data_IF_301951106288
#
_entry.id   IF_301951106288
#
_cell.length_a   1.000
_cell.length_b   1.000
_cell.length_c   1.000
_cell.angle_alpha   90.00
_cell.angle_beta   90.00
_cell.angle_gamma   90.00
#
_symmetry.space_group_name_H-M   'P 1'
#
loop_
_entity.id
_entity.type
_entity.pdbx_description
1 polymer ?
#
# COMPACT_ATOMS: atom_id res chain seq x y z
N UNK A 1 -7.92 -28.25 20.20
CA UNK A 1 -7.80 -26.67 20.91
C UNK A 1 -8.71 -26.30 21.88
N UNK A 2 -8.64 -26.20 23.32
CA UNK A 2 -9.24 -25.61 24.27
C UNK A 2 -9.66 -23.79 24.10
N UNK A 3 -8.66 -23.66 23.40
CA UNK A 3 -9.35 -21.87 23.25
C UNK A 3 -8.67 -21.44 22.13
N UNK A 4 -9.51 -20.35 21.84
CA UNK A 4 -9.09 -19.59 20.23
C UNK A 4 -8.48 -18.25 20.88
N UNK A 5 -8.04 -17.61 19.86
CA UNK A 5 -7.49 -16.00 20.42
C UNK A 5 -8.67 -15.53 19.81
N UNK A 6 -8.88 -14.02 20.22
CA UNK A 6 -9.52 -13.11 19.91
C UNK A 6 -8.75 -11.73 19.65
N UNK A 7 -8.96 -11.33 18.92
CA UNK A 7 -7.82 -10.53 18.51
C UNK A 7 -8.79 -9.06 17.44
N UNK A 8 -8.24 -8.04 18.01
CA UNK A 8 -8.43 -6.89 17.33
C UNK A 8 -7.39 -6.05 17.13
N UNK A 9 -7.26 -4.85 16.35
CA UNK A 9 -6.29 -3.85 15.96
C UNK A 9 -6.93 -2.50 16.07
N UNK A 10 -6.04 -1.37 16.54
CA UNK A 10 -5.82 -0.31 16.24
C UNK A 10 -4.63 0.13 15.86
N UNK A 11 -4.41 0.79 14.40
CA UNK A 11 -3.83 1.10 13.63
C UNK A 11 -4.17 2.67 13.17
N UNK A 12 -2.67 3.44 13.70
CA UNK A 12 -2.12 4.73 13.55
C UNK A 12 -1.41 5.15 11.81
N UNK A 13 -1.93 6.10 11.25
CA UNK A 13 -1.14 6.19 9.68
C UNK A 13 -1.13 7.69 10.30
N UNK A 14 0.07 8.51 9.65
CA UNK A 14 0.34 9.80 9.58
C UNK A 14 -0.02 9.93 7.99
N UNK A 15 -0.83 11.00 7.82
CA UNK A 15 -1.36 11.49 6.60
C UNK A 15 -0.04 12.13 5.82
N UNK A 16 -0.31 11.75 4.33
CA UNK A 16 0.89 12.38 3.99
C UNK A 16 0.51 13.58 2.97
N UNK A 17 0.27 14.96 4.11
CA UNK A 17 -0.12 16.03 3.60
C UNK A 17 1.08 16.79 3.73
N UNK A 18 0.70 18.30 3.50
CA UNK A 18 2.14 19.23 3.51
C UNK A 18 2.34 20.23 5.30
N UNK A 19 1.17 20.41 5.51
CA UNK A 19 0.60 21.32 6.73
C UNK A 19 0.26 19.88 7.80
N UNK A 20 0.31 20.60 9.37
CA UNK A 20 0.27 19.97 10.65
C UNK A 20 -2.11 19.87 9.87
N UNK A 21 -2.56 19.34 11.16
CA UNK A 21 -3.70 18.97 11.42
C UNK A 21 -4.61 20.38 11.44
N UNK A 22 -3.89 21.26 12.21
CA UNK A 22 -4.74 22.41 12.76
C UNK A 22 -3.78 23.62 12.72
N UNK A 23 -2.61 23.81 12.00
CA UNK A 23 -2.03 24.96 11.40
C UNK A 23 -0.92 24.90 10.32
N UNK A 24 -0.39 25.55 10.14
CA UNK A 24 0.51 25.55 8.78
C UNK A 24 1.52 25.38 8.93
N UNK A 25 2.19 24.71 9.95
CA UNK A 25 3.35 24.00 10.25
C UNK A 25 3.60 22.98 9.53
N UNK A 26 4.90 22.99 8.87
CA UNK A 26 5.63 21.40 8.35
C UNK A 26 5.16 20.37 8.54
N UNK A 27 4.58 19.11 8.01
CA UNK A 27 4.82 17.87 8.33
C UNK A 27 6.17 17.19 7.87
N UNK A 28 7.03 17.53 7.06
CA UNK A 28 8.12 16.75 7.00
C UNK A 28 8.94 17.68 8.46
N UNK A 29 9.29 17.15 8.96
CA UNK A 29 9.90 16.80 10.27
C UNK A 29 10.67 15.48 10.39
N UNK A 30 10.49 14.61 9.78
CA UNK A 30 11.75 13.43 10.13
C UNK A 30 12.91 13.60 10.44
N UNK A 31 14.08 13.58 11.13
CA UNK A 31 15.44 14.11 11.02
C UNK A 31 15.55 15.66 10.86
N UNK A 32 14.73 16.48 11.26
CA UNK A 32 14.91 17.74 11.66
C UNK A 32 15.14 17.96 13.45
N UNK A 33 15.57 19.59 13.31
CA UNK A 33 15.97 19.62 14.79
C UNK A 33 15.09 19.65 15.25
N UNK A 34 14.75 19.30 16.87
CA UNK A 34 13.62 19.11 17.70
C UNK A 34 13.04 20.83 18.05
N UNK A 35 12.00 20.69 17.87
CA UNK A 35 10.80 21.47 18.06
C UNK A 35 11.21 23.20 17.36
N UNK A 36 11.68 22.88 16.10
CA UNK A 36 11.80 23.54 14.58
C UNK A 36 10.31 24.04 14.26
N UNK A 37 9.60 22.57 13.80
CA UNK A 37 8.37 23.02 13.14
C UNK A 37 7.49 22.71 14.49
N UNK A 38 7.57 24.09 14.77
CA UNK A 38 5.93 24.27 16.19
C UNK A 38 5.40 25.80 15.82
N UNK A 39 4.40 26.24 16.46
CA UNK A 39 3.43 27.15 16.21
C UNK A 39 3.09 27.54 17.51
N UNK A 40 2.26 28.52 17.84
CA UNK A 40 1.22 28.90 18.88
C UNK A 40 0.14 27.72 18.97
N UNK A 41 -0.38 27.25 17.76
CA UNK A 41 -1.79 26.36 17.46
C UNK A 41 -0.95 25.19 18.14
N UNK A 42 -0.05 24.99 17.38
CA UNK A 42 0.43 23.06 17.66
C UNK A 42 0.89 23.01 18.86
N UNK A 43 1.21 23.94 19.53
CA UNK A 43 1.53 24.34 21.26
C UNK A 43 0.84 24.52 22.24
N UNK A 44 -0.69 24.71 21.72
CA UNK A 44 -1.79 24.88 22.60
C UNK A 44 -2.11 26.51 23.22
N UNK A 45 -0.69 27.23 22.53
CA UNK A 45 -1.05 29.04 23.23
C UNK A 45 -2.27 29.40 23.45
N UNK A 46 -2.47 30.43 24.45
CA UNK A 46 -3.22 30.69 25.11
C UNK A 46 -3.81 31.51 23.87
N UNK A 47 -5.35 31.67 23.74
CA UNK A 47 -5.70 32.87 22.42
C UNK A 47 -5.50 32.24 20.82
N UNK A 48 -4.49 30.93 20.55
CA UNK A 48 -4.06 30.23 19.42
C UNK A 48 -5.57 29.44 18.80
N UNK A 49 -5.94 29.63 17.91
CA UNK A 49 -7.56 29.03 17.16
C UNK A 49 -6.83 27.69 16.44
N UNK A 50 -7.33 26.07 16.40
CA UNK A 50 -7.02 25.60 15.33
C UNK A 50 -7.96 25.58 14.01
N UNK A 51 -7.30 25.71 13.02
CA UNK A 51 -7.89 25.02 11.57
C UNK A 51 -7.36 23.97 10.84
N UNK A 52 -8.92 23.33 10.53
CA UNK A 52 -8.85 22.25 10.03
C UNK A 52 -7.66 22.29 8.89
N UNK A 53 -6.93 21.13 8.46
CA UNK A 53 -6.71 20.76 7.12
C UNK A 53 -7.67 19.79 6.21
N UNK A 54 -7.84 20.36 4.99
CA UNK A 54 -8.98 19.69 4.32
C UNK A 54 -8.52 18.61 3.31
N UNK A 55 -7.30 18.59 3.01
CA UNK A 55 -6.48 17.31 2.53
C UNK A 55 -5.86 16.54 3.49
N UNK A 56 -6.41 16.75 4.87
CA UNK A 56 -6.16 15.37 5.55
C UNK A 56 -7.49 14.82 5.34
N UNK A 57 -9.10 15.67 5.45
CA UNK A 57 -10.20 14.89 5.88
C UNK A 57 -10.11 14.65 4.38
N UNK A 58 -10.17 15.20 3.30
CA UNK A 58 -10.51 14.25 1.46
C UNK A 58 -9.78 12.62 1.40
N UNK A 59 -8.23 12.71 2.30
CA UNK A 59 -7.49 11.41 1.89
C UNK A 59 -8.36 10.46 3.34
N UNK A 60 -9.16 10.83 4.34
CA UNK A 60 -9.40 10.40 5.52
C UNK A 60 -10.56 9.94 5.02
N UNK A 61 -11.22 10.39 4.06
CA UNK A 61 -12.76 9.89 3.07
C UNK A 61 -12.23 8.88 2.13
N UNK A 62 -11.46 9.14 1.68
CA UNK A 62 -10.98 8.48 0.40
C UNK A 62 -10.21 7.06 1.35
N UNK A 63 -9.91 6.88 2.47
CA UNK A 63 -9.49 5.51 2.68
C UNK A 63 -10.71 5.05 3.67
N UNK A 64 -11.72 5.46 4.29
CA UNK A 64 -12.64 5.30 4.47
C UNK A 64 -13.89 4.23 3.23
N UNK A 65 -13.81 5.29 2.46
CA UNK A 65 -14.61 4.53 0.77
C UNK A 65 -13.72 3.27 0.84
N UNK A 66 -12.28 3.23 0.40
CA UNK A 66 -11.27 1.93 -0.17
C UNK A 66 -11.65 1.00 0.87
N UNK A 67 -11.72 1.20 2.40
CA UNK A 67 -12.13 0.05 3.27
C UNK A 67 -13.70 -0.47 3.24
N UNK A 68 -14.36 0.56 2.47
CA UNK A 68 -16.00 -0.02 2.01
C UNK A 68 -16.69 0.82 3.50
N UNK A 69 -16.65 1.64 4.30
CA UNK A 69 -17.14 2.27 5.57
C UNK A 69 -17.75 3.38 5.34
N UNK A 70 -18.98 3.63 5.87
CA UNK A 70 -19.83 4.26 5.03
C UNK A 70 -19.70 5.58 5.99
N UNK A 71 -19.68 6.82 4.87
CA UNK A 71 -19.51 7.96 5.13
C UNK A 71 -20.29 8.44 5.86
N UNK A 72 -19.80 9.29 7.31
CA UNK A 72 -21.10 9.86 7.97
C UNK A 72 -21.77 11.26 7.00
N UNK A 73 -23.00 11.32 7.32
CA UNK A 73 -23.62 12.69 6.84
C UNK A 73 -22.83 13.99 7.85
N UNK A 74 -22.99 13.72 8.89
CA UNK A 74 -22.69 14.45 10.13
C UNK A 74 -20.86 14.21 10.86
N UNK A 75 -19.92 14.54 10.94
CA UNK A 75 -18.83 14.29 12.07
C UNK A 75 -18.28 15.46 12.43
N UNK A 76 -17.57 15.10 13.07
CA UNK A 76 -16.89 16.24 14.88
C UNK A 76 -15.75 16.06 15.37
N UNK A 77 -14.84 16.93 15.55
CA UNK A 77 -13.83 17.20 16.19
C UNK A 77 -14.44 16.66 17.71
N UNK A 78 -13.50 16.07 18.34
CA UNK A 78 -13.84 16.20 19.84
C UNK A 78 -12.66 16.32 21.05
N UNK A 79 -12.58 16.43 22.34
CA UNK A 79 -11.35 16.73 22.87
C UNK A 79 -11.33 15.14 23.87
N UNK A 80 -10.36 15.03 23.37
CA UNK A 80 -10.22 13.44 23.74
C UNK A 80 -8.62 13.69 25.38
N UNK A 81 -9.51 14.24 26.55
CA UNK A 81 -9.32 14.62 27.93
C UNK A 81 -8.28 13.60 28.40
N UNK A 82 -6.92 13.68 28.51
CA UNK A 82 -5.37 13.19 28.82
C UNK A 82 -4.45 14.28 29.05
N UNK A 83 -3.87 14.03 30.64
CA UNK A 83 -2.65 14.95 30.88
C UNK A 83 -1.02 14.02 30.93
N UNK A 84 -0.56 14.11 29.42
CA UNK A 84 0.39 13.45 29.38
C UNK A 84 1.86 14.54 28.43
N UNK A 85 2.99 14.78 29.02
CA UNK A 85 4.08 15.28 28.68
C UNK A 85 4.19 15.49 27.21
N UNK A 86 3.83 14.94 25.97
CA UNK A 86 3.71 14.98 24.59
C UNK A 86 2.18 15.41 24.45
N UNK A 87 1.65 15.69 24.99
CA UNK A 87 0.23 16.27 24.69
C UNK A 87 0.43 18.51 25.57
N UNK A 88 0.97 19.00 24.66
CA UNK A 88 0.84 20.63 24.59
C UNK A 88 0.01 20.93 25.48
N UNK A 89 -1.33 20.95 24.77
CA UNK A 89 -2.91 21.91 25.42
C UNK A 89 -3.65 20.45 26.42
N UNK A 90 -2.89 19.71 26.93
CA UNK A 90 -3.69 18.95 27.76
C UNK A 90 -5.12 18.10 27.23
N UNK A 91 -5.17 17.66 25.84
CA UNK A 91 -5.59 17.00 25.43
C UNK A 91 -4.98 16.46 23.70
N UNK A 92 -5.25 15.80 23.42
CA UNK A 92 -5.72 15.45 21.52
C UNK A 92 -7.34 15.21 21.43
N UNK A 93 -7.48 16.27 20.15
CA UNK A 93 -8.35 16.60 19.40
C UNK A 93 -8.38 15.31 18.08
N UNK A 94 -9.60 14.67 18.34
CA UNK A 94 -9.87 13.22 17.66
C UNK A 94 -11.57 13.30 17.45
N UNK A 95 -11.74 12.18 16.87
CA UNK A 95 -12.99 11.61 16.60
C UNK A 95 -13.55 10.83 17.50
N UNK A 96 -14.67 10.55 18.30
CA UNK A 96 -15.14 9.00 19.16
C UNK A 96 -16.14 8.92 18.60
N UNK A 97 -17.38 9.96 19.35
CA UNK A 97 -19.00 9.47 18.84
C UNK A 97 -19.19 10.03 17.24
N UNK A 98 -18.62 10.94 16.41
CA UNK A 98 -19.02 11.09 15.44
C UNK A 98 -17.48 11.24 14.19
N UNK A 99 -17.01 9.84 13.98
CA UNK A 99 -16.10 9.59 13.03
C UNK A 99 -16.33 9.81 11.85
N UNK A 100 -15.67 9.95 10.59
CA UNK A 100 -16.02 10.22 9.40
C UNK A 100 -15.95 8.95 8.75
N UNK A 101 -15.32 8.03 8.97
CA UNK A 101 -16.26 6.51 8.30
C UNK A 101 -16.37 5.05 9.29
N UNK A 102 -17.86 4.89 9.55
CA UNK A 102 -18.69 4.11 10.28
C UNK A 102 -18.17 2.51 9.75
N UNK A 103 -17.75 1.22 9.79
CA UNK A 103 -17.75 0.03 9.50
C UNK A 103 -17.16 0.11 8.05
N UNK A 104 -17.57 -0.99 7.65
CA UNK A 104 -16.81 -1.48 6.58
C UNK A 104 -15.87 -2.71 6.80
N UNK A 105 -14.97 -3.12 5.84
CA UNK A 105 -14.54 -4.27 5.72
C UNK A 105 -13.08 -4.12 4.92
N UNK A 106 -12.07 -5.35 5.26
CA UNK A 106 -10.97 -5.46 4.63
C UNK A 106 -10.74 -7.12 4.76
N UNK A 107 -10.68 -7.22 3.51
CA UNK A 107 -10.36 -9.09 3.55
C UNK A 107 -11.04 -10.09 4.11
N UNK A 108 -12.58 -9.52 4.73
CA UNK A 108 -13.70 -9.68 5.07
C UNK A 108 -13.45 -9.83 7.10
N UNK A 109 -12.39 -8.90 7.16
CA UNK A 109 -12.62 -8.69 8.64
C UNK A 109 -13.25 -7.05 8.54
N UNK A 110 -13.86 -6.97 9.54
CA UNK A 110 -14.54 -5.84 9.92
C UNK A 110 -14.01 -4.74 10.61
N UNK A 111 -14.49 -3.55 10.21
CA UNK A 111 -13.23 -2.25 10.61
C UNK A 111 -15.02 -1.99 11.58
N UNK A 112 -14.67 -1.34 12.61
CA UNK A 112 -15.79 -0.80 13.50
C UNK A 112 -15.27 1.16 13.19
N UNK A 113 -14.41 1.75 13.09
CA UNK A 113 -14.25 2.94 12.31
C UNK A 113 -13.36 3.76 11.96
N UNK A 114 -13.09 4.07 11.22
CA UNK A 114 -11.93 5.04 10.97
C UNK A 114 -12.35 6.73 11.04
N UNK A 115 -11.61 7.23 11.85
CA UNK A 115 -11.10 8.58 12.25
C UNK A 115 -10.18 9.44 12.35
N UNK A 116 -10.19 10.93 12.02
CA UNK A 116 -9.13 11.82 11.73
C UNK A 116 -8.81 12.39 13.63
N UNK A 117 -7.75 12.05 13.45
CA UNK A 117 -6.76 13.13 15.15
C UNK A 117 -5.68 14.18 14.68
N UNK A 118 -5.13 14.37 16.12
CA UNK A 118 -3.77 14.93 15.64
C UNK A 118 -2.76 13.86 16.15
N UNK A 119 -1.66 14.15 15.57
CA UNK A 119 -0.32 13.40 16.53
C UNK A 119 0.03 14.00 18.00
N UNK A 120 0.55 13.42 19.07
CA UNK A 120 1.58 13.73 19.81
C UNK A 120 2.35 13.95 19.83
N UNK A 121 3.44 14.91 20.47
CA UNK A 121 4.66 15.36 20.67
C UNK A 121 5.56 13.73 20.71
N UNK A 122 7.04 13.66 20.66
CA UNK A 122 7.46 12.62 20.84
C UNK A 122 8.33 13.38 21.93
N UNK A 123 8.82 11.44 22.87
CA UNK A 123 10.03 11.74 24.10
C UNK A 123 10.69 10.97 24.01
N UNK A 124 11.71 11.60 24.59
CA UNK A 124 13.32 10.72 24.62
C UNK A 124 13.52 10.91 25.57
N UNK A 125 13.76 9.40 26.33
CA UNK A 125 14.05 9.26 27.67
C UNK A 125 15.39 9.39 27.57
N UNK A 126 16.16 9.87 28.96
CA UNK A 126 17.68 9.98 28.74
C UNK A 126 17.57 9.52 30.60
N UNK A 127 18.75 9.26 30.98
CA UNK A 127 18.81 8.76 32.41
C UNK A 127 18.56 9.40 33.33
N UNK A 128 18.62 10.82 33.11
CA UNK A 128 17.99 11.85 34.23
C UNK A 128 16.89 13.10 33.85
N UNK A 129 16.85 12.77 32.64
CA UNK A 129 15.51 13.42 31.78
C UNK A 129 14.68 13.15 30.98
N UNK A 130 13.50 13.57 30.97
CA UNK A 130 12.74 13.11 29.42
C UNK A 130 13.02 14.35 28.66
N UNK A 131 13.30 14.22 27.67
CA UNK A 131 13.48 15.39 26.72
C UNK A 131 12.20 15.51 25.81
N UNK A 132 11.49 16.31 24.78
CA UNK A 132 10.21 16.61 24.57
C UNK A 132 10.87 17.65 23.54
N UNK A 133 10.15 16.62 22.12
CA UNK A 133 10.09 16.93 20.67
C UNK A 133 8.64 17.25 20.58
N UNK A 134 8.10 18.51 20.68
CA UNK A 134 6.99 18.95 19.73
C UNK A 134 6.71 18.92 18.41
N UNK A 135 7.83 18.63 17.38
CA UNK A 135 7.60 18.59 15.80
C UNK A 135 6.69 17.63 15.31
N UNK A 136 6.05 16.24 15.88
CA UNK A 136 5.49 16.01 15.71
C UNK A 136 4.29 16.06 16.11
N UNK A 137 3.88 17.22 16.64
CA UNK A 137 2.65 17.52 17.61
C UNK A 137 1.77 17.81 16.96
N UNK A 138 0.74 17.82 16.55
CA UNK A 138 -0.45 18.51 15.77
C UNK A 138 -0.66 17.96 14.20
N UNK A 139 0.44 16.76 13.64
CA UNK A 139 0.60 15.92 12.52
C UNK A 139 -0.79 14.89 12.12
N UNK A 140 -1.47 15.27 10.96
CA UNK A 140 -2.34 14.74 10.78
C UNK A 140 -2.40 13.31 10.91
N UNK A 141 -2.92 12.26 11.93
CA UNK A 141 -3.41 11.01 11.79
C UNK A 141 -4.48 10.36 11.98
N UNK A 142 -4.84 8.85 10.76
CA UNK A 142 -5.93 8.56 10.64
C UNK A 142 -5.83 7.22 11.97
N UNK A 143 -6.61 7.02 12.68
CA UNK A 143 -6.90 5.63 13.25
C UNK A 143 -7.82 4.72 12.58
N UNK A 144 -7.13 3.70 12.65
CA UNK A 144 -8.25 2.23 11.68
C UNK A 144 -8.69 1.61 12.90
N UNK A 145 -9.53 1.24 13.05
CA UNK A 145 -10.26 0.26 14.85
C UNK A 145 -11.05 -0.52 13.99
N UNK A 146 -10.46 -1.81 13.81
CA UNK A 146 -10.86 -3.13 13.75
C UNK A 146 -11.97 -3.92 14.67
N UNK A 147 -13.23 -4.76 14.51
CA UNK A 147 -13.94 -5.85 15.10
C UNK A 147 -12.48 -6.74 15.71
N UNK A 148 -12.97 -7.57 16.96
CA UNK A 148 -11.79 -8.16 17.65
C UNK A 148 -12.46 -9.41 16.99
N UNK A 149 -11.94 -9.83 15.04
CA UNK A 149 -12.45 -11.16 14.86
C UNK A 149 -11.73 -11.50 14.05
N UNK A 150 -9.98 -11.52 14.52
CA UNK A 150 -9.07 -12.17 14.16
C UNK A 150 -8.72 -12.94 14.99
N UNK A 151 -8.45 -14.51 14.52
CA UNK A 151 -8.07 -15.85 15.29
C UNK A 151 -6.75 -16.44 14.94
N UNK A 152 -6.32 -15.99 14.25
CA UNK A 152 -4.55 -16.62 13.48
C UNK A 152 -3.93 -15.15 13.40
N UNK A 153 -2.74 -15.18 14.27
CA UNK A 153 -2.03 -13.71 14.04
C UNK A 153 -1.01 -13.88 12.25
N UNK A 154 -1.30 -14.73 11.48
CA UNK A 154 -1.18 -14.74 10.23
C UNK A 154 -2.10 -14.08 9.01
N UNK A 155 -3.02 -14.17 9.73
CA UNK A 155 -4.51 -13.23 9.32
C UNK A 155 -4.38 -12.02 9.78
N UNK A 156 -3.63 -11.55 10.30
CA UNK A 156 -3.33 -10.05 10.98
C UNK A 156 -2.14 -9.80 10.28
N UNK A 157 -1.38 -10.73 10.39
CA UNK A 157 -0.04 -10.14 9.08
C UNK A 157 -0.65 -9.42 7.18
N UNK A 158 -1.81 -10.82 7.04
CA UNK A 158 -1.74 -10.35 6.04
C UNK A 158 -2.84 -8.89 5.87
N UNK A 159 -3.74 -8.57 6.66
CA UNK A 159 -4.55 -7.81 6.79
C UNK A 159 -3.48 -6.23 6.95
N UNK A 160 -2.84 -5.95 7.52
CA UNK A 160 -1.99 -5.16 7.29
C UNK A 160 -1.07 -5.04 6.42
N UNK A 161 -0.47 -5.86 5.90
CA UNK A 161 0.13 -5.76 4.68
C UNK A 161 -0.64 -5.21 3.21
N UNK A 162 -1.97 -5.22 3.46
CA UNK A 162 -2.81 -5.55 2.24
C UNK A 162 -3.68 -3.66 2.33
N UNK A 163 -3.68 -3.27 3.91
CA UNK A 163 -3.85 -2.49 4.33
C UNK A 163 -2.72 -0.92 3.81
N UNK A 164 -1.76 -1.73 4.58
CA UNK A 164 -0.71 -0.77 3.81
C UNK A 164 -0.42 -0.23 2.17
N UNK A 165 -0.65 -1.71 1.63
CA UNK A 165 -0.75 -1.31 0.23
C UNK A 165 -1.67 -0.19 -0.25
N UNK A 166 -3.43 -0.52 0.50
CA UNK A 166 -3.93 0.66 0.01
C UNK A 166 -3.59 2.21 0.59
N UNK A 167 -3.28 2.18 1.80
CA UNK A 167 -2.50 3.54 2.09
C UNK A 167 -1.57 4.13 1.07
N UNK A 168 -0.23 3.05 0.72
CA UNK A 168 0.49 3.60 -0.52
C UNK A 168 0.36 3.91 -1.67
N UNK A 169 -1.02 2.84 -1.89
CA UNK A 169 -1.11 3.14 -3.42
C UNK A 169 -2.52 4.35 -3.54
N UNK A 170 -2.79 4.78 -2.45
CA UNK A 170 -3.83 5.99 -2.66
C UNK A 170 -3.25 7.16 -2.44
N UNK A 171 -2.10 7.08 -1.97
CA UNK A 171 -0.96 8.35 -1.58
C UNK A 171 -1.79 8.59 -0.12
N UNK A 172 -2.06 8.12 0.47
CA UNK A 172 -2.42 8.50 1.76
C UNK A 172 -1.32 8.66 3.14
N UNK A 173 -0.41 7.60 3.04
CA UNK A 173 0.83 7.97 3.74
C UNK A 173 1.63 6.99 3.18
N UNK A 174 3.11 7.56 3.78
CA UNK A 174 4.05 6.45 3.53
C UNK A 174 4.13 4.49 4.12
N UNK A 175 3.37 5.10 4.70
CA UNK A 175 3.03 3.90 5.86
C UNK A 175 4.44 3.15 6.27
N UNK A 176 5.48 3.92 6.72
CA UNK A 176 6.60 3.08 7.30
C UNK A 176 6.94 3.46 8.79
N UNK A 177 6.59 2.30 9.58
CA UNK A 177 7.16 1.81 10.60
C UNK A 177 8.37 2.17 11.50
N UNK A 178 9.33 2.11 10.54
CA UNK A 178 10.41 2.69 10.76
C UNK A 178 10.19 3.86 11.11
N UNK A 179 9.87 5.08 10.47
CA UNK A 179 9.81 6.39 10.28
C UNK A 179 8.56 6.48 11.69
N UNK A 180 7.82 5.81 12.18
CA UNK A 180 6.35 5.95 12.81
C UNK A 180 5.65 6.42 12.26
N UNK A 181 5.35 6.78 10.75
CA UNK A 181 4.47 7.04 10.05
C UNK A 181 3.33 5.70 9.85
N UNK A 182 3.58 4.67 10.22
CA UNK A 182 2.51 3.76 10.82
C UNK A 182 2.87 2.91 11.87
N UNK A 183 2.03 2.70 12.90
CA UNK A 183 2.00 2.21 14.50
C UNK A 183 0.77 1.43 14.44
N UNK A 184 1.08 0.10 15.34
CA UNK A 184 0.01 -0.58 15.41
C UNK A 184 -0.30 -1.53 16.73
N UNK A 185 -1.21 -1.39 17.38
CA UNK A 185 -1.49 -2.04 18.55
C UNK A 185 -2.40 -2.91 18.21
N UNK A 186 -2.35 -4.03 18.77
CA UNK A 186 -3.44 -5.26 19.08
C UNK A 186 -3.62 -5.59 20.48
N UNK A 187 -5.25 -5.66 20.48
CA UNK A 187 -5.76 -6.05 22.13
C UNK A 187 -6.27 -7.78 21.03
N UNK A 188 -5.29 -8.61 22.37
CA UNK A 188 -5.66 -9.67 22.53
C UNK A 188 -6.10 -10.64 23.63
N UNK A 189 -7.05 -11.77 23.57
CA UNK A 189 -7.74 -12.45 24.71
C UNK A 189 -7.55 -13.45 24.15
N UNK A 190 -8.26 -14.71 25.00
CA UNK A 190 -8.55 -16.23 24.91
C UNK A 190 -10.03 -16.55 25.26
N UNK A 191 -10.79 -16.92 24.31
CA UNK A 191 -12.07 -17.52 24.73
C UNK A 191 -11.98 -19.18 24.63
N UNK A 192 -12.73 -19.71 25.22
CA UNK A 192 -12.93 -21.50 24.78
C UNK A 192 -13.91 -21.31 23.60
N UNK A 193 -13.31 -22.43 22.74
CA UNK A 193 -13.47 -22.99 21.45
C UNK A 193 -15.16 -22.76 21.29
N UNK A 194 -15.69 -22.25 20.50
CA UNK A 194 -17.21 -21.93 20.40
C UNK A 194 -17.99 -21.30 21.34
N UNK A 195 -17.71 -20.62 22.23
CA UNK A 195 -17.86 -19.70 22.92
C UNK A 195 -18.32 -18.14 21.90
N UNK A 196 -19.14 -17.39 22.34
CA UNK A 196 -19.43 -16.16 21.41
C UNK A 196 -18.88 -15.21 21.96
N UNK A 197 -18.96 -15.11 23.51
CA UNK A 197 -19.03 -13.62 24.06
C UNK A 197 -17.16 -13.22 24.43
N UNK A 198 -17.35 -12.16 24.30
CA UNK A 198 -15.67 -11.56 24.56
C UNK A 198 -15.20 -11.70 26.27
N UNK A 199 -13.91 -12.10 25.92
CA UNK A 199 -13.23 -12.42 27.34
C UNK A 199 -13.78 -11.02 27.96
N UNK A 200 -13.64 -11.29 29.38
CA UNK A 200 -13.78 -9.94 30.49
C UNK A 200 -12.27 -9.21 30.83
N UNK A 201 -11.34 -9.64 29.86
CA UNK A 201 -10.03 -9.02 29.73
C UNK A 201 -9.13 -8.65 28.33
N UNK A 202 -8.32 -7.82 28.21
CA UNK A 202 -7.84 -7.81 27.21
C UNK A 202 -6.56 -7.45 27.52
N UNK A 203 -5.41 -8.25 26.85
CA UNK A 203 -4.34 -7.75 26.53
C UNK A 203 -3.25 -6.63 25.11
N UNK A 204 -2.75 -6.04 25.49
CA UNK A 204 -2.87 -4.66 24.81
C UNK A 204 -1.07 -4.82 24.46
N UNK A 205 -0.86 -5.43 22.89
CA UNK A 205 0.29 -5.65 22.33
C UNK A 205 0.73 -4.14 21.77
N UNK A 206 2.23 -3.52 22.38
CA UNK A 206 2.77 -2.19 22.11
C UNK A 206 4.07 -2.28 21.51
N UNK A 207 4.23 -1.06 21.08
CA UNK A 207 5.94 -1.17 20.54
C UNK A 207 6.34 -2.05 19.77
N UNK A 208 5.50 -2.01 18.81
CA UNK A 208 5.77 -2.81 17.44
C UNK A 208 6.19 -2.59 16.14
N UNK A 209 7.49 -2.75 15.54
CA UNK A 209 8.41 -2.23 14.65
C UNK A 209 8.11 -2.73 13.65
N UNK A 210 7.42 -4.16 13.12
CA UNK A 210 7.30 -4.98 11.74
C UNK A 210 5.87 -5.75 12.25
N UNK A 211 5.50 -6.02 11.34
CA UNK A 211 4.38 -6.90 10.84
C UNK A 211 4.80 -8.36 11.44
N UNK A 212 5.92 -8.72 11.14
CA UNK A 212 6.70 -9.94 11.42
C UNK A 212 6.69 -10.26 12.89
N UNK A 213 7.34 -8.87 13.36
CA UNK A 213 7.85 -8.72 14.72
C UNK A 213 5.85 -9.00 15.84
N UNK A 214 5.30 -8.30 15.24
CA UNK A 214 3.40 -8.28 15.72
C UNK A 214 3.48 -9.51 15.49
N UNK A 215 3.49 -10.92 14.76
CA UNK A 215 2.77 -12.06 14.30
C UNK A 215 3.52 -12.53 15.83
N UNK A 216 5.22 -13.21 16.02
CA UNK A 216 5.73 -13.52 16.42
C UNK A 216 5.10 -13.22 18.45
N UNK A 217 4.99 -11.64 18.33
CA UNK A 217 4.48 -11.08 19.68
C UNK A 217 3.24 -12.08 20.15
N UNK A 218 2.55 -11.98 19.01
CA UNK A 218 1.31 -12.60 19.38
C UNK A 218 1.28 -14.01 19.23
N UNK A 219 1.85 -14.71 18.73
CA UNK A 219 1.89 -16.01 19.35
C UNK A 219 2.56 -16.52 20.07
N UNK A 220 3.69 -15.86 20.67
CA UNK A 220 3.88 -15.31 22.26
C UNK A 220 2.69 -15.77 23.35
N UNK A 221 2.30 -14.18 23.49
CA UNK A 221 1.13 -13.97 24.22
C UNK A 221 -0.01 -15.22 23.82
N UNK A 222 -0.50 -15.41 22.56
CA UNK A 222 -1.14 -16.79 23.02
C UNK A 222 -0.75 -17.54 24.15
N UNK A 223 0.47 -17.95 23.41
CA UNK A 223 0.51 -19.09 24.64
C UNK A 223 0.88 -19.12 26.09
N UNK A 224 1.55 -17.96 26.40
CA UNK A 224 1.53 -17.47 27.19
C UNK A 224 0.07 -17.58 28.30
N UNK A 225 -0.78 -16.38 27.32
CA UNK A 225 -2.00 -17.05 28.28
C UNK A 225 -3.01 -17.63 28.54
N UNK A 226 -2.17 -19.17 27.32
CA UNK A 226 -3.19 -20.57 27.41
C UNK A 226 -2.47 -21.22 28.39
N UNK A 227 -1.14 -21.05 29.01
CA UNK A 227 -0.49 -21.79 29.89
C UNK A 227 -1.18 -20.76 30.88
N UNK A 228 -1.17 -19.73 31.25
CA UNK A 228 -2.08 -19.11 32.25
C UNK A 228 -3.58 -19.51 32.68
N UNK A 229 -4.51 -19.77 31.77
CA UNK A 229 -5.37 -20.20 31.63
C UNK A 229 -5.75 -21.63 32.02
N UNK A 230 -4.58 -22.15 31.52
CA UNK A 230 -4.99 -23.89 31.78
C UNK A 230 -4.52 -24.19 33.27
N UNK A 231 -3.44 -23.23 33.77
CA UNK A 231 -3.43 -23.24 35.34
C UNK A 231 -4.14 -22.84 36.04
N UNK A 232 -5.34 -22.60 35.88
CA UNK A 232 -6.72 -21.83 36.39
C UNK A 232 -5.99 -20.53 36.60
N UNK A 233 -5.41 -19.64 36.34
CA UNK A 233 -5.30 -17.78 36.76
C UNK A 233 -5.87 -17.12 36.22
N UNK A 234 -6.31 -16.52 36.47
CA UNK A 234 -6.49 -14.70 35.75
C UNK A 234 -5.80 -13.98 34.84
N UNK A 235 -5.73 -13.78 34.25
CA UNK A 235 -5.14 -12.96 33.30
C UNK A 235 -5.64 -11.47 33.69
N UNK A 236 -5.03 -10.60 33.93
CA UNK A 236 -5.11 -8.92 33.84
C UNK A 236 -5.83 -8.29 32.62
N UNK A 237 -6.10 -7.19 32.79
CA UNK A 237 -5.74 -6.42 31.89
C UNK A 237 -4.78 -5.18 31.55
N UNK A 238 -3.78 -4.96 30.46
CA UNK A 238 -2.35 -4.45 30.40
C UNK A 238 -2.08 -4.67 29.02
N UNK A 239 -1.00 -3.24 29.36
CA UNK A 239 -0.37 -3.45 28.02
C UNK A 239 1.27 -4.15 28.73
N UNK A 240 1.52 -4.80 27.56
CA UNK A 240 3.17 -5.28 27.30
C UNK A 240 3.60 -5.29 26.14
N UNK A 241 5.03 -4.99 26.05
CA UNK A 241 5.43 -5.19 25.36
C UNK A 241 6.18 -6.49 25.19
N UNK A 242 6.75 -6.68 23.60
CA UNK A 242 7.24 -7.91 22.83
C UNK A 242 9.09 -7.34 23.09
N UNK A 243 9.51 -8.48 24.15
CA UNK A 243 11.49 -8.74 24.24
C UNK A 243 11.96 -9.99 23.05
N UNK A 244 11.80 -9.29 21.86
CA UNK A 244 12.68 -10.37 21.16
C UNK A 244 13.94 -11.47 21.61
N UNK A 245 14.63 -10.37 21.81
CA UNK A 245 16.08 -11.73 22.56
C UNK A 245 15.48 -12.50 23.36
N UNK A 246 14.50 -12.27 24.24
CA UNK A 246 14.41 -13.00 25.54
C UNK A 246 13.00 -14.24 24.90
N UNK A 247 12.11 -13.55 23.40
CA UNK A 247 11.31 -14.25 22.96
C UNK A 247 9.90 -14.40 24.01
N UNK A 248 9.47 -12.98 24.73
CA UNK A 248 8.75 -13.27 25.80
C UNK A 248 8.04 -11.49 25.62
N UNK A 249 6.77 -11.77 25.98
CA UNK A 249 5.94 -10.01 26.01
C UNK A 249 6.31 -10.00 27.46
N UNK A 250 6.48 -8.29 28.18
CA UNK A 250 6.68 -8.20 29.08
C UNK A 250 5.85 -7.16 29.63
N UNK A 251 5.60 -7.31 30.75
CA UNK A 251 4.41 -6.10 31.20
C UNK A 251 4.96 -4.74 31.38
N UNK A 252 4.64 -3.76 30.84
CA UNK A 252 4.85 -2.07 30.68
C UNK A 252 3.83 -2.01 31.58
N UNK A 253 2.75 -1.84 32.23
CA UNK A 253 1.40 -1.08 32.79
C UNK A 253 0.44 -1.87 32.66
N UNK A 254 0.17 -2.41 33.93
CA UNK A 254 -1.38 -2.46 34.04
C UNK A 254 -2.33 -1.54 34.24
N UNK A 255 -3.19 -1.81 33.58
CA UNK A 255 -4.10 -0.87 33.68
C UNK A 255 -5.55 -1.15 35.22
N UNK A 256 -5.10 -0.57 35.81
CA UNK A 256 -5.79 -0.08 37.36
C UNK A 256 -7.41 0.31 37.16
N UNK A 257 -7.29 0.75 35.96
CA UNK A 257 -8.63 1.83 35.68
C UNK A 257 -8.97 2.16 33.96
N UNK A 258 -9.87 2.06 33.85
CA UNK A 258 -9.75 2.66 32.43
C UNK A 258 -10.04 4.17 32.46
N UNK A 259 -9.34 4.78 31.89
CA UNK A 259 -9.37 6.33 31.57
C UNK A 259 -10.62 6.57 31.05
N UNK A 260 -11.39 7.55 31.91
CA UNK A 260 -12.49 8.14 31.22
C UNK A 260 -12.00 9.11 30.53
N UNK A 261 -11.71 9.47 29.70
CA UNK A 261 -11.20 10.56 28.67
C UNK A 261 -12.19 11.64 28.83
N UNK A 262 -13.06 11.84 28.99
CA UNK A 262 -14.20 12.38 29.26
C UNK A 262 -14.38 13.46 27.60
N UNK A 263 -14.85 12.77 26.85
CA UNK A 263 -14.98 13.44 25.13
C UNK A 263 -16.01 13.93 25.09
N UNK A 264 -15.96 15.46 24.35
CA UNK A 264 -16.65 16.65 24.63
C UNK A 264 -16.38 17.15 23.41
N UNK A 265 -17.60 17.68 22.40
CA UNK A 265 -17.02 18.46 20.87
C UNK A 265 -15.96 19.91 21.33
N UNK A 266 -14.78 19.50 20.00
CA UNK A 266 -13.89 20.56 20.41
C UNK A 266 -14.96 21.44 19.84
N UNK A 267 -14.73 22.88 20.74
CA UNK A 267 -16.26 23.91 20.49
C UNK A 267 -15.79 24.88 19.99
N UNK A 268 -13.93 25.05 19.32
CA UNK A 268 -12.79 26.09 18.54
C UNK A 268 -13.28 25.28 16.90
N UNK A 269 -13.66 23.83 16.64
CA UNK A 269 -14.30 23.50 15.21
C UNK A 269 -15.11 23.75 15.24
N UNK A 270 -15.64 23.94 13.39
CA UNK A 270 -16.63 23.54 13.39
C UNK A 270 -17.04 22.23 12.77
N UNK A 271 -18.50 21.57 12.50
CA UNK A 271 -18.97 20.29 12.10
C UNK A 271 -18.25 19.65 11.15
N UNK A 272 -17.98 19.03 10.80
CA UNK A 272 -17.86 18.62 9.14
C UNK A 272 -18.91 18.07 8.52
N UNK A 273 -19.66 18.74 7.69
CA UNK A 273 -20.76 18.34 7.07
C UNK A 273 -20.83 17.22 6.17
N UNK A 274 -21.58 16.80 5.72
CA UNK A 274 -21.98 16.14 4.17
C UNK A 274 -21.29 16.67 2.71
N UNK A 275 -21.53 18.04 3.27
CA UNK A 275 -20.77 18.99 1.32
C UNK A 275 -19.27 18.59 1.63
N UNK A 276 -18.69 18.69 2.63
CA UNK A 276 -17.14 18.68 2.73
C UNK A 276 -16.52 17.28 3.06
N UNK A 277 -17.38 16.24 3.07
CA UNK A 277 -17.31 14.41 3.49
C UNK A 277 -17.79 14.48 1.46
N UNK A 278 -17.82 15.11 1.07
CA UNK A 278 -18.19 14.48 -0.75
C UNK A 278 -16.66 14.52 -1.60
N UNK A 279 -15.78 13.34 -1.22
CA UNK A 279 -14.75 13.70 -2.00
C UNK A 279 -14.78 13.64 -3.38
N UNK A 280 -14.17 14.26 -4.04
CA UNK A 280 -13.91 14.64 -5.71
C UNK A 280 -13.75 13.29 -6.18
N UNK A 281 -12.16 12.94 -6.40
CA UNK A 281 -11.93 11.64 -6.81
C UNK A 281 -12.18 10.57 -6.07
N UNK A 282 -12.76 9.55 -7.42
CA UNK A 282 -13.40 8.24 -7.38
C UNK A 282 -11.41 7.78 -7.29
N UNK A 283 -10.91 7.25 -6.89
CA UNK A 283 -9.28 6.88 -6.80
C UNK A 283 -9.69 5.61 -6.72
N UNK A 284 -8.92 4.84 -7.20
CA UNK A 284 -8.76 3.54 -8.25
C UNK A 284 -8.75 2.73 -7.03
N UNK A 285 -9.29 1.76 -6.50
CA UNK A 285 -8.27 0.87 -4.91
C UNK A 285 -7.41 -0.28 -5.67
N UNK A 286 -6.36 -0.34 -5.40
CA UNK A 286 -5.80 -1.59 -5.35
C UNK A 286 -6.41 -2.51 -6.13
N UNK A 287 -7.47 -3.24 -5.36
CA UNK A 287 -8.40 -4.26 -6.26
C UNK A 287 -9.20 -4.09 -7.55
N UNK A 288 -9.62 -3.01 -7.97
CA UNK A 288 -9.53 -2.88 -9.15
C UNK A 288 -8.69 -2.75 -9.91
N UNK A 289 -7.46 -1.73 -9.86
CA UNK A 289 -6.10 -2.10 -10.11
C UNK A 289 -5.81 -3.52 -10.83
N UNK A 290 -5.65 -4.01 -9.69
CA UNK A 290 -5.72 -5.89 -9.94
C UNK A 290 -6.70 -6.66 -10.84
N UNK A 291 -7.72 -6.16 -10.93
CA UNK A 291 -8.70 -6.98 -11.92
C UNK A 291 -8.28 -6.06 -13.17
N UNK A 292 -8.27 -5.04 -13.53
CA UNK A 292 -7.84 -4.36 -14.59
C UNK A 292 -6.48 -4.88 -15.37
N UNK A 293 -5.71 -5.33 -14.83
CA UNK A 293 -4.21 -5.62 -15.38
C UNK A 293 -4.09 -7.19 -15.29
N UNK A 294 -5.14 -7.93 -14.29
CA UNK A 294 -5.25 -9.03 -14.97
C UNK A 294 -6.01 -9.43 -15.97
N UNK A 295 -7.23 -8.71 -16.31
CA UNK A 295 -7.82 -8.38 -17.94
C UNK A 295 -6.89 -8.03 -18.62
N UNK A 296 -5.84 -7.44 -18.61
CA UNK A 296 -4.68 -6.92 -19.64
C UNK A 296 -3.97 -8.33 -19.95
N UNK A 297 -3.93 -9.74 -19.31
CA UNK A 297 -3.50 -10.49 -19.30
C UNK A 297 -1.71 -10.09 -18.84
N UNK A 298 -1.64 -9.77 -17.31
CA UNK A 298 -0.48 -9.71 -16.77
C UNK A 298 -0.19 -10.96 -15.88
N UNK A 299 0.95 -11.35 -15.70
CA UNK A 299 1.19 -12.04 -14.52
C UNK A 299 0.81 -11.45 -12.90
N UNK A 300 0.16 -12.49 -12.07
CA UNK A 300 0.06 -11.76 -10.77
C UNK A 300 1.20 -10.84 -10.39
N UNK A 301 2.23 -11.57 -10.13
CA UNK A 301 3.75 -11.06 -9.53
C UNK A 301 3.48 -9.79 -10.19
N UNK A 302 3.47 -9.54 -11.20
CA UNK A 302 3.50 -8.05 -12.30
C UNK A 302 2.60 -7.03 -11.69
N UNK A 303 1.46 -7.58 -11.77
CA UNK A 303 0.46 -6.75 -10.96
C UNK A 303 0.70 -6.23 -10.09
N UNK A 304 1.28 -7.01 -8.91
CA UNK A 304 1.49 -6.59 -7.43
C UNK A 304 2.33 -5.45 -7.38
N UNK A 305 3.56 -5.46 -8.31
CA UNK A 305 4.81 -4.73 -8.50
C UNK A 305 4.34 -3.18 -8.75
N UNK A 306 3.41 -3.46 -10.00
CA UNK A 306 2.69 -2.36 -10.55
C UNK A 306 1.66 -1.67 -9.04
N UNK A 307 1.22 -2.13 -8.56
CA UNK A 307 0.45 -2.14 -7.32
C UNK A 307 0.92 -1.33 -6.34
N UNK A 308 2.24 -1.75 -6.06
CA UNK A 308 3.41 -1.15 -5.12
C UNK A 308 4.07 0.07 -4.89
N UNK A 309 4.20 0.32 -6.94
CA UNK A 309 5.25 1.41 -7.18
C UNK A 309 4.19 2.08 -8.81
N UNK A 310 3.74 2.94 -7.69
CA UNK A 310 2.93 4.36 -8.19
C UNK A 310 3.39 4.68 -9.43
N UNK A 311 4.92 5.30 -9.67
CA UNK A 311 5.78 6.08 -10.38
C UNK A 311 5.69 4.75 -11.63
N UNK A 312 6.31 3.68 -11.38
CA UNK A 312 6.56 2.36 -12.66
C UNK A 312 5.14 1.88 -12.84
N UNK A 313 3.98 1.95 -12.41
CA UNK A 313 2.84 1.82 -12.85
C UNK A 313 2.00 2.93 -13.99
N UNK A 314 2.67 4.50 -13.73
CA UNK A 314 2.41 5.46 -14.19
C UNK A 314 3.08 5.33 -15.47
N UNK A 315 4.70 4.83 -15.86
CA UNK A 315 5.26 4.35 -16.99
C UNK A 315 4.76 3.33 -17.75
N UNK A 316 4.14 2.69 -16.95
CA UNK A 316 3.63 1.39 -17.88
C UNK A 316 2.62 1.74 -18.62
N UNK A 317 1.31 2.65 -18.02
CA UNK A 317 0.14 3.21 -18.25
C UNK A 317 0.65 4.07 -19.60
N UNK A 318 1.92 4.00 -19.77
CA UNK A 318 2.52 5.48 -21.15
C UNK A 318 2.86 4.48 -22.17
N UNK A 319 3.63 3.66 -21.78
CA UNK A 319 4.47 2.81 -22.58
C UNK A 319 3.74 1.70 -23.07
N UNK A 320 2.89 1.20 -22.82
CA UNK A 320 2.08 0.00 -22.99
C UNK A 320 0.57 0.65 -23.92
N UNK A 321 0.93 1.85 -24.56
CA UNK A 321 0.63 2.30 -25.68
C UNK A 321 1.12 2.28 -27.07
N UNK A 322 2.42 2.06 -26.54
CA UNK A 322 3.30 1.91 -28.25
C UNK A 322 3.54 0.62 -27.95
N UNK A 323 4.19 -0.31 -27.24
CA UNK A 323 4.67 -1.33 -26.86
C UNK A 323 3.67 -2.60 -26.55
N UNK A 324 3.62 -3.57 -26.93
CA UNK A 324 2.43 -4.75 -26.57
C UNK A 324 2.69 -4.81 -25.33
N UNK A 325 1.21 -5.05 -24.02
CA UNK A 325 1.37 -4.90 -23.00
C UNK A 325 1.87 -5.37 -22.26
N UNK A 326 2.42 -7.00 -22.34
CA UNK A 326 3.12 -7.63 -21.66
C UNK A 326 4.71 -7.84 -21.80
N UNK A 327 5.18 -7.13 -23.05
CA UNK A 327 6.69 -6.44 -23.41
C UNK A 327 6.88 -5.23 -21.94
N UNK A 328 6.15 -4.50 -22.58
CA UNK A 328 5.62 -3.14 -22.08
C UNK A 328 6.48 -3.67 -20.30
N UNK A 329 5.44 -4.47 -19.23
CA UNK A 329 5.51 -4.86 -18.21
C UNK A 329 6.90 -5.11 -17.60
N UNK A 330 7.50 -6.36 -18.72
CA UNK A 330 8.76 -6.56 -18.63
C UNK A 330 9.49 -6.02 -18.92
N UNK A 331 9.66 -5.14 -19.77
CA UNK A 331 10.47 -4.35 -19.75
C UNK A 331 11.12 -3.46 -18.60
N UNK A 332 9.95 -2.60 -17.63
CA UNK A 332 10.04 -2.47 -17.23
C UNK A 332 10.19 -2.78 -15.97
N UNK A 333 9.52 -3.77 -15.26
CA UNK A 333 10.20 -4.86 -14.21
C UNK A 333 11.68 -5.79 -14.46
N UNK A 334 12.35 -6.12 -15.88
CA UNK A 334 13.50 -6.57 -15.32
C UNK A 334 14.25 -5.03 -15.77
N UNK A 335 13.74 -4.21 -15.74
CA UNK A 335 14.79 -2.99 -16.02
C UNK A 335 15.67 -3.13 -17.36
N UNK A 336 15.17 -3.90 -17.82
CA UNK A 336 16.02 -3.94 -19.70
C UNK A 336 17.08 -3.14 -20.11
N UNK A 337 16.34 -1.91 -20.01
CA UNK A 337 17.12 -0.75 -20.24
C UNK A 337 17.85 0.36 -19.24
N UNK A 338 18.16 0.01 -18.35
CA UNK A 338 18.62 0.58 -16.88
C UNK A 338 17.05 0.87 -15.54
N UNK A 339 17.38 1.70 -15.11
CA UNK A 339 15.99 2.27 -14.08
C UNK A 339 15.06 2.76 -14.90
N UNK A 340 13.90 2.51 -14.38
CA UNK A 340 12.94 3.26 -15.46
C UNK A 340 12.81 4.69 -15.03
N UNK A 341 12.80 4.92 -13.74
CA UNK A 341 12.01 6.09 -13.27
C UNK A 341 13.14 6.67 -13.54
N UNK A 342 14.69 6.44 -13.80
CA UNK A 342 15.39 7.41 -14.09
C UNK A 342 15.57 8.05 -16.12
N UNK A 343 15.33 7.10 -16.50
CA UNK A 343 15.28 6.88 -17.74
C UNK A 343 14.23 7.73 -18.51
N UNK A 344 13.22 7.18 -17.82
CA UNK A 344 11.35 8.06 -18.44
C UNK A 344 11.15 7.12 -19.73
N UNK A 345 9.73 7.79 -20.01
CA UNK A 345 9.20 6.33 -20.84
C UNK A 345 9.41 6.86 -22.24
N UNK A 346 9.98 7.83 -22.79
CA UNK A 346 10.13 7.69 -24.18
C UNK A 346 11.85 7.18 -24.40
N UNK A 347 12.39 7.72 -23.87
CA UNK A 347 13.77 6.85 -24.02
C UNK A 347 13.85 5.20 -23.84
N UNK A 348 13.00 4.32 -23.28
CA UNK A 348 12.62 3.56 -23.38
C UNK A 348 11.83 2.65 -24.57
N UNK A 349 11.02 3.45 -24.71
CA UNK A 349 10.39 3.84 -25.90
C UNK A 349 11.43 3.56 -27.46
N UNK A 350 12.30 3.98 -27.30
CA UNK A 350 13.20 4.39 -28.37
C UNK A 350 13.72 3.43 -28.31
N UNK A 351 14.45 3.25 -27.03
CA UNK A 351 15.49 1.94 -27.21
C UNK A 351 14.75 0.71 -27.48
N UNK A 352 13.16 0.33 -26.99
CA UNK A 352 12.90 -0.75 -27.26
C UNK A 352 12.82 -0.95 -29.20
N UNK A 353 12.45 0.28 -29.43
CA UNK A 353 12.20 -0.20 -30.84
C UNK A 353 13.80 -0.13 -31.91
N UNK A 354 14.66 0.64 -31.18
CA UNK A 354 15.93 0.83 -32.23
C UNK A 354 16.49 -0.77 -31.70
N UNK A 355 15.96 -1.58 -30.51
CA UNK A 355 16.93 -2.72 -30.59
C UNK A 355 16.20 -3.72 -31.26
N UNK A 356 14.86 -3.81 -31.76
CA UNK A 356 13.96 -4.41 -32.63
C UNK A 356 14.76 -4.54 -34.20
N UNK A 357 14.96 -3.20 -34.53
CA UNK A 357 16.01 -2.49 -35.28
C UNK A 357 16.94 -3.54 -35.90
N UNK A 358 17.64 -3.64 -34.89
CA UNK A 358 18.81 -3.85 -34.66
C UNK A 358 18.76 -5.42 -35.10
N UNK A 359 17.65 -6.07 -34.74
CA UNK A 359 17.46 -7.77 -34.51
C UNK A 359 17.17 -7.95 -35.98
N UNK A 360 16.63 -7.22 -36.52
CA UNK A 360 16.37 -7.17 -38.19
C UNK A 360 17.29 -7.78 -39.17
N UNK A 361 17.05 -8.66 -39.82
CA UNK A 361 18.12 -9.57 -40.69
C UNK A 361 17.55 -8.50 -41.89
N UNK A 362 18.56 -7.86 -42.52
CA UNK A 362 18.85 -6.95 -43.47
C UNK A 362 20.00 -7.26 -44.48
N UNK A 363 19.88 -6.68 -45.57
CA UNK A 363 20.93 -6.74 -46.93
C UNK A 363 20.80 -8.34 -47.25
N UNK A 364 22.29 -8.25 -47.33
CA UNK A 364 23.36 -9.47 -47.63
C UNK A 364 22.52 -11.06 -46.47
N UNK A 365 22.44 -10.83 -45.29
CA UNK A 365 22.02 -11.97 -44.42
C UNK A 365 20.13 -12.24 -45.47
N UNK A 366 20.01 -11.39 -45.22
CA UNK A 366 18.03 -11.41 -46.07
C UNK A 366 18.33 -12.36 -47.29
N UNK A 367 19.14 -11.49 -48.12
CA UNK A 367 19.14 -12.16 -49.51
C UNK A 367 19.57 -13.85 -49.20
N UNK A 368 20.69 -13.90 -48.85
CA UNK A 368 21.45 -15.16 -48.51
C UNK A 368 20.00 -16.01 -48.11
N UNK A 369 19.51 -15.77 -47.11
CA UNK A 369 18.27 -16.35 -46.25
C UNK A 369 17.23 -16.96 -47.24
N UNK A 370 17.34 -15.75 -48.08
CA UNK A 370 16.01 -15.67 -49.13
C UNK A 370 15.99 -17.02 -50.47
N UNK A 371 17.32 -16.49 -50.89
CA UNK A 371 18.07 -17.34 -51.89
C UNK A 371 17.79 -18.78 -51.25
N UNK A 372 18.63 -19.44 -49.99
CA UNK A 372 18.69 -20.54 -49.53
C UNK A 372 17.37 -21.31 -49.87
N UNK A 373 16.23 -20.52 -49.19
CA UNK A 373 14.72 -21.15 -48.83
C UNK A 373 14.32 -21.63 -50.48
N UNK A 374 14.44 -20.60 -51.52
CA UNK A 374 14.00 -20.52 -52.83
C UNK A 374 14.82 -21.94 -53.23
N UNK A 375 16.08 -22.13 -52.88
CA UNK A 375 16.81 -23.42 -53.48
C UNK A 375 15.86 -24.76 -52.71
N UNK A 376 15.82 -24.49 -51.73
CA UNK A 376 15.23 -26.04 -50.92
C UNK A 376 14.29 -26.31 -50.91
N UNK A 377 13.32 -25.36 -51.41
CA UNK A 377 11.57 -25.09 -51.71
C UNK A 377 11.30 -25.33 -53.49
N UNK A 378 11.68 -25.84 -54.51
CA UNK A 378 11.38 -26.21 -55.45
C UNK A 378 9.87 -26.51 -55.94
N UNK A 379 9.03 -27.67 -55.32
CA UNK A 379 7.98 -27.80 -55.33
C UNK A 379 7.05 -25.97 -55.27
N UNK A 380 7.18 -25.60 -54.22
CA UNK A 380 6.64 -24.19 -53.53
C UNK A 380 6.82 -22.92 -54.84
N UNK A 381 7.94 -23.10 -54.77
CA UNK A 381 8.40 -21.57 -56.13
C UNK A 381 8.12 -21.98 -57.29
N UNK A 382 7.46 -23.45 -57.77
CA UNK A 382 6.95 -24.10 -58.94
C UNK A 382 5.77 -23.33 -58.98
N UNK A 383 4.74 -24.32 -57.79
CA UNK A 383 3.63 -23.66 -57.44
C UNK A 383 3.32 -21.97 -57.26
N UNK A 384 4.25 -21.34 -57.08
CA UNK A 384 4.19 -19.76 -57.22
C UNK A 384 4.12 -19.25 -58.47
N UNK A 385 4.67 -19.21 -59.60
CA UNK A 385 5.09 -19.71 -60.57
C UNK A 385 4.03 -19.98 -61.84
N UNK A 386 3.20 -20.77 -61.39
CA UNK A 386 1.53 -21.12 -62.13
C UNK A 386 0.90 -20.32 -61.28
N UNK A 387 0.84 -19.16 -60.37
CA UNK A 387 0.12 -18.43 -60.27
C UNK A 387 -0.75 -18.63 -58.68
N UNK A 388 -0.15 -19.86 -57.83
CA UNK A 388 -0.87 -19.74 -56.22
C UNK A 388 -0.28 -19.24 -55.43
N UNK A 389 -0.74 -17.94 -55.30
CA UNK A 389 -0.67 -17.08 -54.35
C UNK A 389 -0.16 -17.86 -52.70
N UNK A 390 -0.72 -18.71 -52.44
CA UNK A 390 -0.57 -19.57 -51.12
C UNK A 390 1.16 -20.30 -50.95
N UNK A 391 1.36 -20.52 -51.88
CA UNK A 391 2.91 -20.45 -51.90
C UNK A 391 4.06 -20.31 -51.43
N UNK A 392 4.03 -18.73 -52.21
CA UNK A 392 4.47 -17.56 -51.60
C UNK A 392 4.67 -17.57 -49.62
N UNK A 393 3.13 -17.31 -49.79
CA UNK A 393 2.75 -17.45 -48.03
C UNK A 393 3.86 -19.01 -47.55
N UNK A 394 3.71 -20.20 -47.68
CA UNK A 394 4.59 -21.08 -47.28
C UNK A 394 6.08 -20.45 -47.31
N UNK A 395 6.48 -20.38 -48.28
CA UNK A 395 7.80 -19.70 -49.18
C UNK A 395 8.59 -18.42 -48.05
N UNK A 396 7.64 -17.63 -47.51
CA UNK A 396 7.32 -16.66 -46.20
C UNK A 396 8.02 -17.06 -44.56
N UNK A 397 7.03 -18.31 -44.55
CA UNK A 397 6.62 -19.13 -43.47
C UNK A 397 8.27 -19.99 -42.78
N UNK A 398 8.62 -20.16 -44.22
CA UNK A 398 10.25 -20.92 -44.40
C UNK A 398 11.44 -20.01 -44.26
N UNK A 399 11.19 -19.19 -44.79
CA UNK A 399 11.93 -17.64 -44.72
C UNK A 399 11.96 -17.18 -42.87
N UNK A 400 10.92 -17.02 -42.67
CA UNK A 400 10.60 -16.66 -40.67
C UNK A 400 11.73 -17.68 -40.04
N UNK A 401 11.15 -18.76 -40.42
CA UNK A 401 11.83 -20.23 -39.47
C UNK A 401 13.28 -20.15 -39.60
N UNK A 402 13.76 -19.95 -40.86
CA UNK A 402 15.24 -19.79 -41.13
C UNK A 402 15.78 -18.54 -40.64
N UNK A 403 15.05 -17.36 -40.59
CA UNK A 403 15.48 -16.23 -39.64
C UNK A 403 14.89 -15.90 -38.05
N UNK A 404 14.84 -16.86 -38.26
CA UNK A 404 14.21 -16.85 -36.25
C UNK A 404 13.10 -15.72 -36.47
N UNK A 405 12.06 -15.37 -37.17
CA UNK A 405 11.42 -13.92 -37.13
C UNK A 405 12.13 -12.77 -37.27
N UNK A 406 13.20 -12.69 -37.93
CA UNK A 406 13.89 -11.25 -37.47
C UNK A 406 13.96 -10.81 -38.87
N UNK A 407 12.48 -11.22 -39.64
CA UNK A 407 12.45 -10.53 -40.89
C UNK A 407 11.20 -9.68 -41.05
N UNK A 408 10.66 -8.52 -41.59
CA UNK A 408 9.74 -7.90 -41.98
C UNK A 408 9.26 -8.85 -42.68
N UNK A 409 7.61 -8.98 -42.79
CA UNK A 409 6.57 -10.13 -43.91
C UNK A 409 7.06 -9.26 -45.16
N UNK A 410 7.08 -8.00 -45.49
CA UNK A 410 6.67 -7.30 -46.52
C UNK A 410 7.87 -7.31 -47.06
N UNK A 411 9.48 -7.13 -46.30
CA UNK A 411 10.26 -7.19 -47.12
C UNK A 411 10.92 -8.46 -47.51
N UNK A 412 10.72 -9.64 -46.46
CA UNK A 412 10.65 -11.22 -46.95
C UNK A 412 9.83 -11.37 -48.10
N UNK A 413 9.34 -10.77 -48.20
CA UNK A 413 7.90 -11.33 -49.43
C UNK A 413 9.22 -10.55 -50.96
N UNK A 414 9.22 -9.36 -50.76
CA UNK A 414 9.84 -8.75 -51.89
C UNK A 414 11.71 -9.47 -52.02
N UNK A 415 11.86 -9.82 -51.11
CA UNK A 415 13.20 -10.57 -51.02
C UNK A 415 13.15 -12.10 -51.68
N UNK A 416 12.17 -12.90 -51.41
CA UNK A 416 11.57 -14.07 -51.80
C UNK A 416 10.98 -13.36 -53.69
N UNK A 417 10.58 -12.79 -54.01
CA UNK A 417 9.90 -12.68 -55.15
C UNK A 417 11.61 -12.44 -56.10
N UNK A 418 12.18 -11.71 -55.66
CA UNK A 418 13.71 -11.57 -56.71
C UNK A 418 14.50 -12.48 -56.85
N UNK A 419 14.00 -13.67 -55.83
CA UNK A 419 15.02 -15.11 -56.00
C UNK A 419 14.13 -15.85 -56.94
N UNK A 420 12.94 -16.00 -56.87
CA UNK A 420 11.58 -16.62 -57.64
C UNK A 420 11.74 -16.10 -59.03
N UNK A 421 11.99 -14.89 -59.23
CA UNK A 421 11.88 -14.28 -60.44
C UNK A 421 13.10 -14.44 -61.22
N UNK A 422 14.10 -14.50 -60.58
CA UNK A 422 15.71 -15.15 -61.03
C UNK A 422 16.22 -15.97 -61.52
N UNK A 423 14.80 -16.67 -61.04
CA UNK A 423 14.99 -18.50 -61.41
C UNK A 423 14.03 -18.87 -62.66
N UNK A 424 13.16 -18.10 -62.54
CA UNK A 424 12.04 -18.48 -63.70
C UNK A 424 12.26 -18.15 -65.12
#
# INVERSE_FOLDING_TARGET
>A
MKYEPVIGLEIHTQVKVQSKMFCSCSTNVFGSEPNTATCPVCLGLPGALPVPNFAAIEKTVTLAKALGSTIASFSQFERKNYFYPDLPKGFQISQYANPIGVGGALLGFKITRVHLEEDTGRLLHESEATLIDFNRSGIPLIEIVTEPEFSDPREVTKFLKELRTILVHLEISDADMEKGSLRLEANISLRKVGEKVLPPYKVELKNINSFAFLEKALNVEIERQRKALDAGESIAQETRGFDEKRNVTVSQRRKEEAFDYRYFPEPDLPPITQKILISREKAKTPDKVREEYRALGLPAHYVEVFIGDRELASLFEEIRKEIPTLEAANVLINKRFGDPKKIGARAIIDAFFAKQERLMVTGEELQSAAEKVVLDNDAAVSDYSKGKEAALKFLLGQLMKVTKGRVSPDEGKEALKKFIHARA
#
